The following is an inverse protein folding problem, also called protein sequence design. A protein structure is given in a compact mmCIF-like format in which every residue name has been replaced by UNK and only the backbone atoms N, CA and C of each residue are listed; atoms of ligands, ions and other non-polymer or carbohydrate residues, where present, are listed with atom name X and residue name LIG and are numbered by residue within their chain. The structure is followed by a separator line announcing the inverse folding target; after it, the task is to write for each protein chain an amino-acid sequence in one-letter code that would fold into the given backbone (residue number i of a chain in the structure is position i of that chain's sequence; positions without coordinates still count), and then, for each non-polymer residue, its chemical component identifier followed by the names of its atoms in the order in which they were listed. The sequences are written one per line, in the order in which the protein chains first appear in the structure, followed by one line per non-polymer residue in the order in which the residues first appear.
data_IF_257758820943
#
_entry.id   IF_257758820943
#
_cell.length_a   1.000
_cell.length_b   1.000
_cell.length_c   1.000
_cell.angle_alpha   90.00
_cell.angle_beta   90.00
_cell.angle_gamma   90.00
#
_symmetry.space_group_name_H-M   'P 1'
#
loop_
_entity.id
_entity.type
_entity.pdbx_description
1 polymer ?
#
# COMPACT_ATOMS: atom_id res chain seq x y z
N UNK A 1 8.80 -17.75 14.75
CA UNK A 1 8.50 -16.60 14.49
C UNK A 1 7.26 -16.36 15.64
N UNK A 2 7.01 -15.61 16.82
CA UNK A 2 6.43 -15.16 17.56
C UNK A 2 7.03 -13.84 18.35
N UNK A 3 6.84 -12.85 17.49
CA UNK A 3 6.61 -11.28 17.48
C UNK A 3 5.08 -11.02 18.40
N UNK A 4 4.74 -9.92 19.12
CA UNK A 4 4.32 -9.59 20.19
C UNK A 4 3.14 -9.85 19.40
N UNK A 5 1.69 -10.06 20.00
CA UNK A 5 0.56 -10.13 19.22
C UNK A 5 -0.31 -9.19 18.38
N UNK A 6 -0.92 -9.03 17.40
CA UNK A 6 -1.75 -7.75 16.79
C UNK A 6 -2.36 -7.71 18.11
N UNK A 7 -2.50 -5.85 18.05
CA UNK A 7 -3.67 -5.05 19.01
C UNK A 7 -3.84 -3.80 18.26
N UNK A 8 -5.28 -3.80 17.61
CA UNK A 8 -5.37 -2.58 17.52
C UNK A 8 -5.32 -1.55 17.93
N UNK A 9 -6.20 -1.80 19.25
CA UNK A 9 -5.56 -0.34 20.13
C UNK A 9 -4.79 0.30 20.20
N UNK A 10 -3.64 -0.28 19.84
CA UNK A 10 -2.18 0.71 19.42
C UNK A 10 -2.45 1.28 18.46
N UNK A 11 -2.80 1.76 17.29
CA UNK A 11 -2.58 2.25 16.45
C UNK A 11 -4.23 3.64 16.91
N UNK A 12 -5.06 2.88 17.27
CA UNK A 12 -6.15 3.63 18.04
C UNK A 12 -5.37 4.38 19.10
N UNK A 13 -4.89 4.07 19.70
CA UNK A 13 -4.11 4.85 20.85
C UNK A 13 -3.26 5.70 20.56
N UNK A 14 -2.49 5.32 19.38
CA UNK A 14 -1.35 6.44 18.37
C UNK A 14 -2.12 7.56 18.17
N UNK A 15 -3.23 7.70 17.44
CA UNK A 15 -4.27 8.90 17.21
C UNK A 15 -4.70 9.92 18.07
N UNK A 16 -4.92 9.38 19.55
CA UNK A 16 -5.18 10.09 20.63
C UNK A 16 -3.78 10.19 21.06
N UNK A 17 -2.62 9.71 20.90
CA UNK A 17 -1.57 10.51 21.78
C UNK A 17 -1.26 9.67 22.64
N UNK A 18 -1.47 8.54 22.94
CA UNK A 18 -1.65 7.63 24.07
C UNK A 18 -0.78 6.83 24.25
N UNK A 19 0.08 6.20 25.23
CA UNK A 19 0.85 4.82 25.27
C UNK A 19 0.06 3.78 25.66
N UNK A 20 0.40 2.74 25.22
CA UNK A 20 -0.37 1.43 25.33
C UNK A 20 1.04 0.08 25.81
N UNK A 21 0.92 -0.62 25.48
CA UNK A 21 2.72 -1.61 25.45
C UNK A 21 3.89 -1.60 24.77
N UNK A 22 3.48 -1.50 23.39
CA UNK A 22 4.56 -0.36 22.43
C UNK A 22 3.88 0.24 21.54
N UNK A 23 5.21 1.06 20.59
CA UNK A 23 4.92 1.58 19.56
C UNK A 23 4.17 0.37 18.44
N UNK A 24 2.99 1.05 17.99
CA UNK A 24 2.28 -0.13 16.83
C UNK A 24 3.34 -0.03 15.63
N UNK A 25 2.73 -0.92 14.89
CA UNK A 25 3.55 -1.23 12.88
C UNK A 25 2.22 -1.66 12.22
N UNK A 26 2.58 -1.10 10.91
CA UNK A 26 1.63 -1.17 10.00
C UNK A 26 1.91 -0.78 8.49
N UNK A 27 2.20 -1.86 7.90
CA UNK A 27 2.70 -1.98 6.65
C UNK A 27 1.67 -1.86 5.71
N UNK A 28 1.51 -1.19 4.75
CA UNK A 28 1.07 -1.31 3.42
C UNK A 28 0.95 -2.01 2.85
N UNK A 29 2.10 -1.75 1.79
CA UNK A 29 2.31 -2.78 0.71
C UNK A 29 3.69 -3.58 1.01
N UNK A 30 3.67 -5.08 1.23
CA UNK A 30 4.79 -5.98 1.43
C UNK A 30 4.69 -6.17 0.12
N UNK A 31 5.27 -6.93 -0.51
CA UNK A 31 5.46 -7.52 -1.71
C UNK A 31 5.52 -8.98 -1.70
N UNK A 32 5.26 -9.89 -2.65
CA UNK A 32 4.77 -11.83 -2.38
C UNK A 32 5.96 -11.72 -2.33
N UNK A 33 7.34 -12.25 -2.72
CA UNK A 33 8.58 -12.18 -2.31
C UNK A 33 8.82 -12.68 -0.60
N UNK A 34 8.65 -11.41 -0.21
CA UNK A 34 8.39 -11.32 1.59
C UNK A 34 7.44 -11.76 2.24
N UNK A 35 6.53 -11.40 1.74
CA UNK A 35 5.27 -12.17 2.22
C UNK A 35 4.76 -13.66 2.28
N UNK A 36 5.27 -14.20 1.04
CA UNK A 36 5.48 -15.67 0.99
C UNK A 36 6.82 -16.36 1.64
N UNK A 37 7.91 -15.35 1.73
CA UNK A 37 9.06 -15.88 2.55
C UNK A 37 8.67 -15.90 4.17
N UNK A 38 7.49 -14.79 4.97
CA UNK A 38 7.25 -15.32 6.26
C UNK A 38 6.07 -16.05 6.36
N UNK A 39 5.73 -16.48 5.60
CA UNK A 39 4.57 -17.24 5.72
C UNK A 39 5.10 -18.63 4.90
N UNK A 40 6.38 -19.19 4.09
CA UNK A 40 6.56 -20.50 3.55
C UNK A 40 5.87 -20.90 2.63
N UNK A 41 5.01 -20.35 1.88
CA UNK A 41 4.30 -20.37 0.97
C UNK A 41 3.68 -19.50 0.01
N UNK A 42 3.77 -20.00 -1.61
CA UNK A 42 3.77 -18.45 -2.25
C UNK A 42 2.05 -18.02 -1.64
N UNK A 43 2.41 -16.94 -1.67
CA UNK A 43 0.79 -15.51 -1.37
C UNK A 43 1.27 -14.61 -2.11
N UNK A 44 0.17 -13.60 -2.12
CA UNK A 44 0.25 -12.49 -3.07
C UNK A 44 0.76 -11.14 -2.36
N UNK A 45 0.66 -10.03 -2.90
CA UNK A 45 1.48 -8.71 -2.17
C UNK A 45 0.02 -7.94 -1.17
N UNK A 46 0.37 -7.23 -0.46
CA UNK A 46 -0.69 -6.72 0.62
C UNK A 46 -1.60 -5.96 0.01
N UNK A 47 -1.15 -4.82 -0.94
CA UNK A 47 -2.07 -4.15 -1.43
C UNK A 47 -1.77 -4.52 -3.51
N UNK A 48 -2.81 -3.80 -4.01
CA UNK A 48 -2.59 -4.25 -5.44
C UNK A 48 -2.11 -3.23 -6.49
N UNK A 49 -1.90 -3.68 -7.32
CA UNK A 49 -1.42 -2.53 -8.48
C UNK A 49 -2.72 -2.36 -9.40
N UNK A 50 -3.23 -1.37 -9.50
CA UNK A 50 -4.37 -0.96 -10.31
C UNK A 50 -4.03 -0.38 -11.97
N UNK A 51 -2.99 0.02 -11.98
CA UNK A 51 -2.07 -0.22 -13.35
C UNK A 51 -2.12 -0.94 -14.12
N UNK A 52 -3.20 -0.90 -15.26
CA UNK A 52 -3.26 -1.95 -16.17
C UNK A 52 -4.18 -2.66 -15.12
N UNK A 53 -4.60 -2.91 -14.18
CA UNK A 53 -6.09 -3.85 -13.84
C UNK A 53 -6.98 -4.36 -14.61
N UNK A 54 -7.09 -5.48 -15.11
CA UNK A 54 -8.91 -6.05 -15.63
C UNK A 54 -10.10 -5.22 -14.39
N UNK A 55 -11.11 -5.39 -14.57
CA UNK A 55 -12.09 -5.52 -13.79
C UNK A 55 -12.62 -6.54 -12.63
N UNK A 56 -11.84 -7.74 -13.40
CA UNK A 56 -12.05 -8.84 -12.35
C UNK A 56 -10.75 -8.95 -11.01
N UNK A 57 -9.56 -8.20 -11.73
CA UNK A 57 -8.21 -7.61 -11.01
C UNK A 57 -8.56 -6.69 -9.77
N UNK A 58 -9.48 -5.41 -10.31
CA UNK A 58 -9.90 -4.52 -9.53
C UNK A 58 -10.60 -4.65 -8.59
N UNK A 59 -11.37 -5.75 -9.01
CA UNK A 59 -12.56 -5.89 -7.85
C UNK A 59 -12.06 -7.03 -6.78
N UNK A 60 -11.02 -8.04 -6.96
CA UNK A 60 -10.20 -8.90 -5.93
C UNK A 60 -9.14 -8.30 -5.15
N UNK A 61 -8.97 -8.72 -3.78
CA UNK A 61 -8.10 -8.64 -3.44
C UNK A 61 -6.41 -9.38 -3.54
N UNK A 62 -5.08 -8.76 -3.32
CA UNK A 62 -4.43 -9.31 -3.80
C UNK A 62 -3.91 -10.66 -2.93
N UNK A 63 -4.05 -10.70 -1.91
CA UNK A 63 -4.26 -11.44 -0.78
C UNK A 63 -4.82 -12.29 -0.61
N UNK A 64 -5.18 -13.25 -0.52
CA UNK A 64 -6.36 -13.86 0.61
C UNK A 64 -6.10 -13.42 2.36
N UNK A 65 -7.35 -13.34 2.81
CA UNK A 65 -7.68 -12.77 4.30
C UNK A 65 -7.01 -13.53 4.90
N UNK A 66 -6.87 -14.65 5.13
CA UNK A 66 -6.51 -15.90 6.04
C UNK A 66 -4.81 -15.51 6.16
N UNK A 67 -4.53 -15.73 4.92
CA UNK A 67 -2.97 -15.56 4.69
C UNK A 67 -2.47 -14.40 5.06
N UNK A 68 -3.64 -13.11 4.93
CA UNK A 68 -2.83 -11.53 5.56
C UNK A 68 -2.98 -11.56 6.94
N UNK A 69 -3.61 -12.15 7.69
CA UNK A 69 -4.37 -12.52 9.21
C UNK A 69 -3.26 -13.08 9.83
N UNK A 70 -2.98 -14.12 8.97
CA UNK A 70 -1.24 -15.11 9.56
C UNK A 70 0.05 -14.63 9.37
N UNK A 71 0.30 -13.65 8.27
CA UNK A 71 1.32 -12.57 8.08
C UNK A 71 1.20 -11.58 9.30
N UNK A 72 0.22 -11.14 9.40
CA UNK A 72 0.21 -10.12 10.27
C UNK A 72 0.19 -10.49 12.17
N UNK A 73 -0.26 -11.79 12.20
CA UNK A 73 0.22 -12.55 13.20
C UNK A 73 1.44 -12.87 13.32
N UNK A 74 2.80 -13.28 12.60
CA UNK A 74 3.30 -13.65 12.45
C UNK A 74 4.66 -11.88 12.50
N UNK A 75 4.44 -11.34 12.10
CA UNK A 75 5.13 -9.90 12.07
C UNK A 75 4.29 -9.01 13.49
N UNK A 76 3.60 -9.35 14.06
CA UNK A 76 2.62 -8.82 14.55
C UNK A 76 2.51 -6.95 14.36
N UNK A 77 2.03 -6.76 12.89
CA UNK A 77 1.53 -6.38 12.50
C UNK A 77 -0.10 -5.75 13.51
N UNK A 78 -0.57 -4.27 13.27
CA UNK A 78 -1.84 -4.48 14.07
C UNK A 78 -3.06 -4.61 13.24
N UNK A 79 -2.86 -4.52 11.73
CA UNK A 79 -4.35 -4.12 11.03
C UNK A 79 -3.87 -4.87 9.58
N UNK A 80 -4.87 -5.04 8.80
CA UNK A 80 -4.61 -4.85 7.98
C UNK A 80 -5.58 -4.09 6.99
N UNK A 81 -4.93 -3.74 6.12
CA UNK A 81 -5.77 -2.53 4.64
C UNK A 81 -6.17 -3.36 3.53
N UNK A 82 -7.67 -2.93 3.00
CA UNK A 82 -8.50 -3.57 1.68
C UNK A 82 -8.15 -2.27 0.63
N UNK A 83 -7.73 -2.61 0.07
CA UNK A 83 -7.57 -1.58 -1.30
C UNK A 83 -8.90 -0.97 -2.33
N UNK A 84 -8.99 0.31 -2.49
CA UNK A 84 -9.76 1.00 -2.79
C UNK A 84 -9.49 2.24 -3.72
N UNK A 85 -7.94 2.24 -3.45
CA UNK A 85 -7.49 4.07 -3.89
C UNK A 85 -8.15 4.09 -5.15
N UNK A 86 -8.17 3.80 -5.82
CA UNK A 86 -8.32 4.26 -7.54
C UNK A 86 -9.89 4.68 -7.94
N UNK A 87 -10.33 5.40 -8.69
CA UNK A 87 -12.09 5.45 -9.11
C UNK A 87 -12.11 4.52 -9.94
N UNK A 88 -12.93 4.00 -10.51
CA UNK A 88 -13.11 2.86 -11.66
C UNK A 88 -13.91 3.30 -12.24
N UNK A 89 -13.52 4.54 -13.30
CA UNK A 89 -14.40 5.59 -13.87
C UNK A 89 -13.99 4.72 -15.13
N UNK A 90 -14.70 4.90 -15.86
CA UNK A 90 -14.84 3.15 -17.34
C UNK A 90 -15.57 4.48 -18.61
N UNK A 91 -15.42 3.57 -19.36
CA UNK A 91 -15.68 3.72 -20.81
C UNK A 91 -16.05 2.65 -21.82
N UNK A 92 -16.71 2.85 -23.07
CA UNK A 92 -17.06 1.65 -23.49
C UNK A 92 -16.66 1.47 -24.57
N UNK A 93 -16.00 0.18 -25.00
CA UNK A 93 -15.58 -0.01 -26.79
C UNK A 93 -16.67 -0.28 -27.47
N UNK A 94 -16.22 -0.41 -28.96
CA UNK A 94 -16.91 -0.26 -30.30
C UNK A 94 -17.84 -1.17 -29.88
N UNK A 95 -17.70 -2.51 -29.12
CA UNK A 95 -18.58 -3.83 -28.99
C UNK A 95 -19.64 -3.54 -28.01
N UNK A 96 -19.26 -2.27 -27.29
CA UNK A 96 -20.03 -2.22 -25.89
C UNK A 96 -19.74 -2.25 -24.81
N UNK A 97 -18.18 -2.96 -24.39
CA UNK A 97 -17.92 -4.09 -23.19
C UNK A 97 -16.92 -2.46 -22.44
N UNK A 98 -17.30 -2.26 -21.16
CA UNK A 98 -16.69 -1.47 -20.67
C UNK A 98 -15.13 -1.54 -19.78
N UNK A 99 -14.83 -0.71 -19.85
CA UNK A 99 -12.92 -0.72 -19.43
C UNK A 99 -12.97 0.20 -18.65
N UNK A 100 -12.39 0.02 -17.37
CA UNK A 100 -12.05 0.86 -16.20
C UNK A 100 -10.86 1.94 -17.35
N UNK A 101 -10.91 3.32 -16.86
CA UNK A 101 -10.07 4.37 -17.34
C UNK A 101 -8.52 3.83 -16.81
N UNK A 102 -7.26 3.61 -16.97
CA UNK A 102 -6.12 3.54 -15.94
C UNK A 102 -4.80 4.01 -16.29
N UNK A 103 -4.71 4.93 -17.86
CA UNK A 103 -4.09 4.81 -19.21
C UNK A 103 -3.89 6.22 -19.21
N UNK A 104 -4.66 7.32 -18.71
CA UNK A 104 -4.19 8.38 -18.66
C UNK A 104 -4.74 9.30 -20.05
N UNK A 105 -5.64 9.00 -20.40
CA UNK A 105 -6.14 9.07 -22.29
C UNK A 105 -7.32 9.95 -22.42
N UNK A 106 -7.80 10.70 -21.37
CA UNK A 106 -9.01 11.41 -21.31
C UNK A 106 -8.52 12.80 -20.89
N UNK A 107 -8.16 13.55 -22.68
CA UNK A 107 -7.63 14.78 -22.49
C UNK A 107 -9.02 15.94 -22.69
N UNK A 108 -9.86 15.24 -23.90
CA UNK A 108 -10.71 16.54 -24.24
C UNK A 108 -12.41 16.58 -23.28
N UNK A 109 -13.01 17.44 -23.72
CA UNK A 109 -14.53 17.45 -23.05
C UNK A 109 -15.54 16.40 -23.95
N UNK A 110 -15.26 16.07 -24.73
CA UNK A 110 -15.88 14.87 -25.77
C UNK A 110 -15.51 13.59 -25.18
N UNK A 111 -14.19 13.27 -24.83
CA UNK A 111 -13.75 12.03 -24.35
C UNK A 111 -14.35 12.03 -22.91
N UNK A 112 -13.99 13.27 -22.00
CA UNK A 112 -15.21 12.73 -20.72
C UNK A 112 -16.27 13.11 -20.55
N UNK A 113 -17.12 13.42 -21.64
CA UNK A 113 -18.74 12.98 -21.75
C UNK A 113 -18.92 11.71 -22.25
N UNK A 114 -17.93 10.73 -22.62
CA UNK A 114 -17.99 9.30 -22.58
C UNK A 114 -17.43 8.82 -21.71
N UNK A 115 -17.23 9.38 -20.67
CA UNK A 115 -16.44 8.90 -19.53
C UNK A 115 -18.02 8.50 -18.30
N UNK A 116 -18.03 7.09 -18.23
CA UNK A 116 -19.36 6.15 -17.44
C UNK A 116 -18.99 6.86 -15.95
N UNK A 117 -19.27 7.13 -14.85
CA UNK A 117 -19.22 7.42 -13.17
C UNK A 117 -18.94 5.72 -13.08
N UNK A 118 -18.81 5.93 -11.63
CA UNK A 118 -19.14 4.43 -11.00
C UNK A 118 -20.71 4.26 -10.75
N UNK A 119 -20.82 3.25 -10.53
CA UNK A 119 -22.41 2.39 -9.97
C UNK A 119 -22.22 1.58 -8.97
N UNK A 120 -23.24 1.94 -7.94
CA UNK A 120 -23.32 0.97 -6.44
C UNK A 120 -22.94 -0.74 -6.95
N UNK A 121 -23.51 -1.34 -8.30
CA UNK A 121 -24.09 -2.79 -8.22
C UNK A 121 -22.23 -3.15 -8.88
N UNK A 122 -21.67 -2.37 -9.68
CA UNK A 122 -20.59 -2.91 -10.24
C UNK A 122 -19.17 -2.27 -9.54
N UNK A 123 -19.50 -1.42 -8.71
CA UNK A 123 -17.80 -0.43 -7.98
C UNK A 123 -18.05 -0.91 -6.92
N UNK A 124 -19.27 -0.69 -5.87
CA UNK A 124 -19.52 -0.66 -4.11
C UNK A 124 -19.84 -2.29 -3.91
N UNK A 125 -20.54 -3.20 -4.32
CA UNK A 125 -21.32 -4.45 -3.39
C UNK A 125 -19.98 -5.02 -3.64
N UNK A 126 -19.68 -5.28 -4.72
CA UNK A 126 -18.41 -6.68 -5.09
C UNK A 126 -17.38 -5.86 -3.68
N UNK A 127 -16.61 -4.54 -3.82
CA UNK A 127 -15.81 -4.17 -2.53
C UNK A 127 -16.80 -4.48 -1.07
N UNK A 128 -17.71 -4.27 -0.63
CA UNK A 128 -18.37 -4.06 0.24
C UNK A 128 -18.76 -5.75 0.39
N UNK A 129 -18.42 -6.81 -0.53
CA UNK A 129 -18.42 -8.40 0.17
C UNK A 129 -17.24 -8.47 0.43
N UNK A 130 -15.76 -7.88 -0.06
CA UNK A 130 -14.71 -8.46 0.35
C UNK A 130 -14.19 -7.63 1.59
N UNK A 131 -15.02 -6.43 2.09
CA UNK A 131 -14.49 -5.94 3.04
C UNK A 131 -15.39 -6.46 3.82
N UNK A 132 -16.65 -7.07 3.99
CA UNK A 132 -17.17 -7.83 4.91
C UNK A 132 -16.48 -9.00 5.34
N UNK A 133 -15.96 -9.70 4.40
CA UNK A 133 -15.27 -10.77 4.52
C UNK A 133 -13.60 -10.65 5.60
N UNK A 134 -13.25 -9.52 5.16
CA UNK A 134 -12.05 -8.42 5.99
C UNK A 134 -12.31 -8.46 7.67
N UNK A 135 -13.82 -7.77 7.61
CA UNK A 135 -14.09 -7.46 8.83
C UNK A 135 -14.26 -9.25 9.82
N UNK A 136 -14.87 -9.83 9.18
CA UNK A 136 -15.49 -10.46 9.97
C UNK A 136 -14.31 -11.93 10.39
N UNK A 137 -13.72 -12.16 9.03
CA UNK A 137 -12.10 -12.55 9.35
C UNK A 137 -11.29 -12.11 10.70
N UNK A 138 -10.93 -10.93 11.13
CA UNK A 138 -10.23 -10.43 12.22
C UNK A 138 -11.10 -10.24 13.16
N UNK A 139 -12.50 -10.90 13.41
CA UNK A 139 -13.31 -10.76 15.04
C UNK A 139 -12.34 -11.71 15.82
N UNK A 140 -12.28 -11.05 16.78
CA UNK A 140 -11.46 -11.67 18.19
C UNK A 140 -9.71 -11.74 17.75
N UNK A 141 -9.29 -11.98 16.56
CA UNK A 141 -7.96 -11.48 16.10
C UNK A 141 -7.14 -10.51 16.91
N UNK A 142 -7.77 -9.41 17.27
CA UNK A 142 -6.75 -8.19 17.85
C UNK A 142 -6.83 -7.53 16.57
N UNK A 143 -6.94 -8.02 15.35
CA UNK A 143 -6.13 -7.16 14.12
C UNK A 143 -7.01 -6.11 13.67
N UNK A 144 -6.97 -5.02 13.60
CA UNK A 144 -7.85 -3.81 12.92
C UNK A 144 -7.96 -3.63 11.37
N UNK A 145 -9.08 -3.32 10.87
CA UNK A 145 -9.19 -3.03 9.18
C UNK A 145 -9.17 -1.65 9.19
N UNK A 146 -8.60 -1.26 8.10
CA UNK A 146 -8.55 -0.15 7.39
C UNK A 146 -8.90 -0.13 6.21
N UNK A 147 -9.91 0.45 4.98
CA UNK A 147 -10.00 1.03 3.89
C UNK A 147 -8.76 2.01 3.46
N UNK A 148 -8.30 1.86 2.12
CA UNK A 148 -7.33 2.28 1.78
C UNK A 148 -8.00 3.21 0.59
N UNK A 149 -8.38 4.55 0.59
CA UNK A 149 -8.86 5.26 -0.89
C UNK A 149 -8.08 6.26 -1.14
N UNK A 150 -8.05 6.62 -2.44
CA UNK A 150 -7.73 8.29 -2.66
C UNK A 150 -8.38 9.31 -2.54
N UNK A 151 -8.02 10.54 -2.95
CA UNK A 151 -9.11 12.19 -3.33
C UNK A 151 -9.11 12.78 -4.70
N UNK A 152 -8.51 13.17 -4.13
CA UNK A 152 -9.04 15.20 -5.10
C UNK A 152 -7.83 15.19 -6.76
N UNK A 153 -6.77 14.41 -5.87
CA UNK A 153 -5.16 14.57 -6.99
C UNK A 153 -4.84 13.29 -7.66
N UNK A 154 -4.45 12.68 -6.68
CA UNK A 154 -3.73 11.35 -7.01
C UNK A 154 -3.86 10.50 -8.49
N UNK A 155 -5.51 10.43 -8.12
CA UNK A 155 -5.68 9.60 -9.43
C UNK A 155 -6.21 9.81 -10.53
N UNK A 156 -7.20 11.50 -10.56
CA UNK A 156 -7.01 12.20 -12.34
C UNK A 156 -5.55 12.28 -12.57
N UNK A 157 -4.75 12.53 -12.03
CA UNK A 157 -2.91 12.59 -12.77
C UNK A 157 -2.71 11.33 -13.40
N UNK A 158 -3.12 10.21 -11.72
CA UNK A 158 -2.05 8.88 -13.05
C UNK A 158 -2.83 8.06 -13.83
N UNK A 159 -4.53 8.02 -13.30
CA UNK A 159 -5.18 7.05 -14.42
C UNK A 159 -5.92 7.76 -15.28
N UNK A 160 -6.54 9.28 -15.29
CA UNK A 160 -7.88 9.72 -16.14
C UNK A 160 -6.95 10.63 -17.03
N UNK A 161 -5.94 11.61 -16.60
CA UNK A 161 -5.69 12.61 -17.58
C UNK A 161 -4.04 12.50 -17.73
N UNK A 162 -3.46 11.65 -17.12
CA UNK A 162 -1.92 11.87 -17.00
C UNK A 162 -1.17 12.80 -16.59
N UNK A 163 0.31 12.95 -15.72
CA UNK A 163 0.71 13.83 -14.82
C UNK A 163 0.56 15.24 -15.88
N UNK A 164 1.05 15.00 -16.96
CA UNK A 164 1.87 16.13 -17.60
C UNK A 164 0.64 17.16 -18.29
N UNK A 165 -0.37 16.36 -18.83
CA UNK A 165 -1.86 17.10 -19.05
C UNK A 165 -2.19 17.62 -18.01
N UNK A 166 -2.32 16.86 -16.88
CA UNK A 166 -3.11 17.08 -15.69
C UNK A 166 -2.62 18.26 -15.60
N UNK A 167 -1.08 18.95 -14.85
CA UNK A 167 -0.58 20.16 -14.59
C UNK A 167 -0.53 21.20 -15.56
N UNK A 168 -0.96 20.82 -16.89
CA UNK A 168 -1.51 21.69 -17.78
C UNK A 168 -3.09 22.26 -17.78
N UNK A 169 -3.52 21.04 -17.60
CA UNK A 169 -4.96 21.51 -17.57
C UNK A 169 -5.22 22.43 -16.24
N UNK A 170 -4.92 22.40 -14.92
CA UNK A 170 -4.96 23.06 -13.78
C UNK A 170 -4.73 24.70 -13.72
N UNK A 171 -4.15 25.04 -15.17
CA UNK A 171 -3.59 26.34 -15.36
C UNK A 171 -5.06 27.21 -16.74
N UNK A 172 -5.30 25.84 -17.48
CA UNK A 172 -5.96 26.09 -18.52
C UNK A 172 -7.22 25.67 -18.61
N UNK A 173 -7.92 24.96 -18.23
CA UNK A 173 -8.83 24.35 -18.54
C UNK A 173 -9.37 24.11 -17.11
N UNK A 174 -9.73 24.37 -16.02
CA UNK A 174 -10.29 24.39 -14.72
C UNK A 174 -11.42 23.68 -14.59
N UNK A 175 -12.69 23.97 -15.38
CA UNK A 175 -13.79 23.26 -14.96
C UNK A 175 -13.37 21.87 -15.19
N UNK A 176 -12.67 21.47 -15.92
CA UNK A 176 -12.36 19.82 -16.84
C UNK A 176 -11.51 19.32 -15.33
N UNK A 177 -10.76 19.75 -15.11
CA UNK A 177 -10.30 19.27 -13.48
C UNK A 177 -10.96 19.07 -12.71
N UNK A 178 -12.18 20.34 -12.43
CA UNK A 178 -12.78 19.79 -11.54
C UNK A 178 -14.29 19.29 -11.74
N UNK A 179 -14.34 18.51 -13.10
CA UNK A 179 -15.13 17.96 -13.45
C UNK A 179 -14.78 16.43 -12.87
N UNK A 180 -13.77 16.25 -13.79
CA UNK A 180 -13.05 14.71 -12.94
C UNK A 180 -12.91 14.28 -11.28
N UNK A 181 -12.42 15.49 -11.22
CA UNK A 181 -12.21 15.62 -9.34
C UNK A 181 -13.41 15.44 -8.86
N UNK A 182 -14.92 15.64 -9.25
CA UNK A 182 -15.89 15.49 -8.53
C UNK A 182 -16.53 13.88 -8.99
N UNK A 183 -16.17 13.19 -9.99
CA UNK A 183 -16.56 11.81 -10.38
C UNK A 183 -15.74 11.15 -9.87
N UNK A 184 -14.27 11.24 -9.39
CA UNK A 184 -13.67 10.69 -8.70
C UNK A 184 -14.09 10.80 -6.89
N UNK A 185 -14.31 12.03 -6.58
CA UNK A 185 -14.88 12.18 -5.27
C UNK A 185 -16.31 11.60 -5.08
N UNK A 186 -17.00 11.33 -5.89
CA UNK A 186 -18.13 10.96 -5.70
C UNK A 186 -18.07 9.23 -4.83
N UNK A 187 -17.55 8.46 -6.08
CA UNK A 187 -16.65 7.43 -5.76
C UNK A 187 -16.35 6.84 -4.91
N UNK A 188 -15.65 7.87 -3.79
CA UNK A 188 -14.45 7.85 -2.86
C UNK A 188 -15.84 7.91 -1.70
N UNK A 189 -16.62 9.11 -1.88
CA UNK A 189 -17.67 9.37 -0.67
C UNK A 189 -18.27 7.92 -0.29
N UNK A 190 -18.90 7.54 -1.62
CA UNK A 190 -19.93 6.06 -1.56
C UNK A 190 -19.20 4.83 -0.90
N UNK A 191 -17.68 4.69 -1.81
CA UNK A 191 -16.74 3.85 -1.09
C UNK A 191 -17.09 3.87 0.46
N UNK A 192 -16.70 5.06 1.00
CA UNK A 192 -16.08 5.67 2.51
C UNK A 192 -17.03 5.52 3.39
N UNK A 193 -18.59 5.84 2.86
CA UNK A 193 -19.64 5.69 3.66
C UNK A 193 -20.05 4.04 3.94
N UNK A 194 -19.56 3.35 2.55
CA UNK A 194 -19.82 1.51 2.69
C UNK A 194 -19.31 1.28 3.59
N UNK A 195 -17.61 1.90 3.97
CA UNK A 195 -17.06 0.90 4.72
C UNK A 195 -17.03 1.46 6.16
N UNK A 196 -17.68 3.09 6.55
CA UNK A 196 -18.18 3.16 7.58
C UNK A 196 -19.19 2.55 8.30
N UNK A 197 -20.62 1.91 7.31
CA UNK A 197 -21.48 1.45 7.34
C UNK A 197 -21.01 -0.13 8.09
N UNK A 198 -20.10 -0.64 7.56
CA UNK A 198 -19.90 -2.38 7.42
C UNK A 198 -18.76 -2.16 9.12
N UNK A 199 -18.52 -1.11 9.85
CA UNK A 199 -17.52 -0.99 10.67
C UNK A 199 -16.13 -0.91 10.45
N UNK A 200 -15.65 0.02 9.84
CA UNK A 200 -14.07 0.23 9.53
C UNK A 200 -13.23 0.53 10.42
N UNK A 201 -12.18 0.11 11.31
CA UNK A 201 -11.75 0.37 12.56
C UNK A 201 -11.06 1.96 12.11
N UNK A 202 -10.37 2.57 10.54
CA UNK A 202 -10.41 3.63 10.32
C UNK A 202 -10.44 3.71 8.52
N UNK A 203 -10.13 5.07 8.06
CA UNK A 203 -9.70 5.50 6.66
C UNK A 203 -8.49 6.19 5.98
N UNK A 204 -7.54 5.35 5.08
CA UNK A 204 -6.51 5.91 5.00
C UNK A 204 -6.78 6.37 3.66
N UNK A 205 -6.53 7.57 3.37
CA UNK A 205 -6.67 8.63 2.11
C UNK A 205 -5.04 8.61 1.63
N UNK A 206 -4.89 7.84 0.66
CA UNK A 206 -3.36 8.13 -0.01
C UNK A 206 -3.95 9.02 -1.29
N UNK A 207 -3.01 10.33 -1.38
CA UNK A 207 -2.92 11.54 -1.88
C UNK A 207 -2.23 12.06 -2.19
N UNK A 208 -1.15 11.82 -3.23
CA UNK A 208 0.11 12.62 -2.85
C UNK A 208 -0.04 13.63 -3.99
N UNK A 209 -0.08 14.89 -2.63
CA UNK A 209 -0.34 16.55 -3.02
C UNK A 209 1.42 16.54 -2.98
N UNK A 210 2.48 16.01 -2.39
CA UNK A 210 3.54 16.44 -2.16
C UNK A 210 4.61 15.73 -4.02
N UNK A 211 5.83 16.63 -3.70
CA UNK A 211 6.63 16.55 -4.39
C UNK A 211 8.06 16.73 -4.01
N UNK A 212 8.98 16.56 -4.72
CA UNK A 212 10.29 16.83 -4.25
C UNK A 212 10.50 18.58 -3.98
N UNK A 213 10.58 18.60 -2.37
CA UNK A 213 10.74 20.51 -1.65
C UNK A 213 9.64 20.96 -1.07
N UNK A 214 8.59 20.82 -1.96
CA UNK A 214 7.13 21.61 -2.08
C UNK A 214 6.08 20.61 -2.53
N UNK A 215 4.69 21.35 -2.45
CA UNK A 215 3.67 20.83 -2.37
C UNK A 215 3.71 21.17 -4.47
N UNK A 216 2.72 19.70 -5.35
CA UNK A 216 2.52 19.90 -6.75
C UNK A 216 2.11 20.94 -7.12
N UNK A 217 1.21 21.44 -6.85
CA UNK A 217 0.10 22.18 -7.11
C UNK A 217 0.27 23.37 -6.82
N UNK A 218 1.48 23.72 -5.73
CA UNK A 218 1.77 24.83 -4.57
C UNK A 218 0.19 24.39 -3.71
N UNK A 219 0.81 25.67 -2.75
CA UNK A 219 -0.40 25.80 -1.35
C UNK A 219 -1.90 25.95 -1.81
N UNK A 220 -1.78 27.45 -2.33
CA UNK A 220 -3.01 27.83 -2.94
C UNK A 220 -3.84 27.26 -3.40
N UNK A 221 -3.67 26.16 -4.65
CA UNK A 221 -4.43 25.09 -5.14
C UNK A 221 -4.74 23.97 -4.11
N UNK A 222 -3.58 23.30 -3.53
CA UNK A 222 -3.61 22.16 -2.57
C UNK A 222 -4.69 23.03 -1.88
N UNK A 223 -4.63 24.05 -0.92
CA UNK A 223 -5.40 24.68 -0.07
C UNK A 223 -7.42 24.90 -0.67
N UNK A 224 -7.25 25.55 -1.73
CA UNK A 224 -8.94 25.40 -2.55
C UNK A 224 -9.25 24.17 -3.00
N UNK A 225 -8.20 22.65 -3.26
CA UNK A 225 -8.89 21.88 -4.18
C UNK A 225 -8.70 20.58 -2.91
N UNK A 226 -7.83 20.64 -2.33
CA UNK A 226 -6.89 18.84 -2.05
C UNK A 226 -7.65 18.98 -0.34
N UNK A 227 -7.66 19.80 0.38
CA UNK A 227 -8.16 20.06 1.98
C UNK A 227 -9.69 20.51 2.00
N UNK A 228 -10.66 20.90 0.91
CA UNK A 228 -12.05 20.58 0.89
C UNK A 228 -12.24 19.10 0.55
N UNK A 229 -12.09 18.44 0.25
CA UNK A 229 -12.18 17.38 -0.36
C UNK A 229 -11.76 16.17 0.41
N UNK A 230 -10.55 16.51 1.24
CA UNK A 230 -10.17 15.41 2.56
C UNK A 230 -11.21 16.48 3.77
N UNK A 231 -11.98 17.31 3.55
CA UNK A 231 -12.56 17.78 4.73
C UNK A 231 -14.02 17.31 4.42
N UNK A 232 -14.90 16.84 3.51
CA UNK A 232 -15.67 15.89 3.07
C UNK A 232 -15.43 14.59 3.62
N UNK A 233 -14.01 13.84 3.42
CA UNK A 233 -13.88 12.98 3.82
C UNK A 233 -14.45 12.39 5.90
N UNK A 234 -13.56 13.44 6.36
CA UNK A 234 -13.53 13.79 7.63
C UNK A 234 -15.16 13.54 8.04
N UNK A 235 -15.66 14.79 7.71
CA UNK A 235 -16.98 15.43 7.85
C UNK A 235 -18.43 13.59 7.52
N UNK A 236 -17.90 13.07 6.78
CA UNK A 236 -18.75 12.33 6.72
C UNK A 236 -18.33 10.75 7.48
N UNK A 237 -16.73 10.63 7.70
CA UNK A 237 -16.17 9.79 8.77
C UNK A 237 -17.22 9.74 10.15
N UNK A 238 -17.17 11.28 10.41
CA UNK A 238 -17.28 12.06 11.79
C UNK A 238 -18.81 11.51 12.00
N UNK A 239 -19.70 10.99 10.90
CA UNK A 239 -21.15 10.87 11.08
C UNK A 239 -20.98 9.03 12.10
N UNK A 240 -19.60 8.53 12.24
CA UNK A 240 -19.70 6.99 12.12
C UNK A 240 -18.63 7.08 13.30
N UNK A 241 -17.85 8.28 13.63
CA UNK A 241 -16.68 7.88 14.76
C UNK A 241 -15.46 7.11 14.19
N UNK A 242 -15.45 7.19 12.70
CA UNK A 242 -14.39 6.91 12.39
C UNK A 242 -13.17 7.48 11.91
N UNK A 243 -11.95 7.61 12.33
CA UNK A 243 -10.48 8.41 12.38
C UNK A 243 -10.54 8.66 11.06
N UNK A 244 -9.88 9.21 10.76
CA UNK A 244 -9.55 9.76 8.66
C UNK A 244 -7.35 9.93 9.32
N UNK A 245 -6.86 9.21 7.92
CA UNK A 245 -5.31 9.47 8.23
C UNK A 245 -5.07 9.33 6.49
N UNK A 246 -4.11 10.33 6.56
CA UNK A 246 -3.38 11.06 5.17
C UNK A 246 -1.93 10.04 4.48
N UNK A 247 -1.93 10.17 3.69
CA UNK A 247 -0.72 9.42 3.23
C UNK A 247 -0.50 10.45 1.83
N UNK A 248 0.54 11.14 1.68
CA UNK A 248 1.28 11.80 0.54
C UNK A 248 2.91 11.30 0.28
N UNK A 249 3.38 10.79 -0.69
CA UNK A 249 4.76 11.15 -1.35
C UNK A 249 4.98 12.64 -0.98
N UNK A 250 6.28 12.81 -1.18
CA UNK A 250 6.90 14.27 -1.37
C UNK A 250 6.96 15.11 0.05
N UNK A 251 6.89 16.13 -0.05
CA UNK A 251 7.17 17.45 0.95
C UNK A 251 5.86 18.42 1.04
N UNK A 252 4.85 17.25 1.71
CA UNK A 252 3.32 18.07 2.50
C UNK A 252 3.64 18.72 3.35
N UNK A 253 4.53 18.86 4.31
CA UNK A 253 4.47 19.23 5.48
C UNK A 253 3.72 20.78 5.73
N UNK A 254 3.62 21.36 4.93
CA UNK A 254 3.32 22.62 4.62
C UNK A 254 1.59 23.07 5.23
N UNK A 255 1.04 22.04 4.47
CA UNK A 255 -0.47 21.55 4.88
C UNK A 255 -0.89 20.72 6.02
N UNK A 256 0.12 20.70 6.82
CA UNK A 256 0.20 19.78 8.76
C UNK A 256 -1.18 20.64 9.18
N UNK A 257 -0.72 21.67 8.91
CA UNK A 257 -1.82 22.43 10.02
C UNK A 257 -3.39 23.14 9.89
N UNK A 258 -3.46 22.96 7.90
CA UNK A 258 -4.86 22.56 7.59
C UNK A 258 -5.18 20.79 7.89
N UNK A 259 -4.46 19.99 7.57
CA UNK A 259 -4.89 18.40 8.26
C UNK A 259 -5.85 18.57 9.55
N UNK A 260 -4.70 18.98 10.18
CA UNK A 260 -4.95 19.06 11.60
C UNK A 260 -6.54 19.83 11.78
N UNK A 261 -6.71 20.66 11.12
CA UNK A 261 -7.99 21.83 11.69
C UNK A 261 -9.06 20.85 10.97
N UNK A 262 -9.08 20.22 9.50
CA UNK A 262 -10.05 19.61 9.45
C UNK A 262 -10.45 18.13 10.04
N UNK A 263 -9.28 17.77 11.39
CA UNK A 263 -9.58 16.80 11.99
C UNK A 263 -8.57 15.35 11.26
N UNK A 264 -8.09 15.73 10.29
CA UNK A 264 -7.33 14.31 9.86
C UNK A 264 -6.02 14.03 11.47
N UNK A 265 -6.40 12.32 11.69
CA UNK A 265 -5.69 12.13 12.60
C UNK A 265 -4.00 12.00 12.71
N UNK A 266 -3.46 11.11 11.08
CA UNK A 266 -2.68 11.05 11.02
C UNK A 266 -1.51 11.44 9.91
N UNK A 267 -0.50 11.74 9.78
CA UNK A 267 0.40 12.04 8.52
C UNK A 267 1.38 10.95 8.42
N UNK A 268 1.61 10.42 7.10
CA UNK A 268 2.47 9.60 6.34
C UNK A 268 3.07 9.94 5.01
N UNK A 269 4.39 9.73 5.10
CA UNK A 269 4.84 9.21 5.85
C UNK A 269 5.94 10.46 6.15
N UNK A 270 6.14 11.61 5.29
CA UNK A 270 7.20 12.27 6.08
C UNK A 270 8.43 12.03 5.26
N UNK A 271 8.28 11.95 4.09
CA UNK A 271 9.41 10.85 3.40
C UNK A 271 10.85 11.86 3.31
N UNK A 272 11.98 10.91 3.75
CA UNK A 272 12.97 11.16 4.15
C UNK A 272 13.83 11.94 2.40
N UNK A 273 13.46 11.67 1.71
CA UNK A 273 14.06 12.40 0.45
C UNK A 273 13.45 12.99 -0.18
N UNK A 274 12.01 13.59 0.61
CA UNK A 274 11.44 15.09 -0.10
C UNK A 274 12.56 16.22 0.37
N UNK A 275 12.55 16.14 1.32
CA UNK A 275 13.58 17.26 1.79
C UNK A 275 12.81 17.87 3.08
N UNK A 276 11.86 17.14 3.74
CA UNK A 276 11.20 17.28 4.73
C UNK A 276 11.97 16.33 6.11
N UNK A 277 12.10 16.57 7.23
CA UNK A 277 12.97 15.96 8.47
C UNK A 277 11.83 15.65 9.59
N UNK A 278 11.18 14.35 9.65
CA UNK A 278 10.53 14.10 10.81
C UNK A 278 10.88 14.29 11.62
N UNK A 279 11.85 14.59 12.33
CA UNK A 279 12.19 15.25 13.81
C UNK A 279 12.09 16.58 13.90
N UNK A 280 11.96 17.26 13.32
CA UNK A 280 11.56 18.92 13.17
C UNK A 280 9.80 18.55 12.84
N UNK A 281 9.31 18.00 12.06
CA UNK A 281 7.80 17.97 11.75
C UNK A 281 7.13 17.19 13.85
N UNK A 282 7.84 16.35 13.80
CA UNK A 282 7.41 15.19 14.94
C UNK A 282 7.62 16.90 16.50
N UNK A 283 8.20 17.04 16.06
CA UNK A 283 8.59 18.41 17.35
C UNK A 283 7.83 19.54 16.81
N UNK A 284 7.47 20.09 16.01
CA UNK A 284 6.18 21.40 15.57
C UNK A 284 4.84 20.55 16.27
N UNK A 285 4.53 19.59 15.45
CA UNK A 285 3.25 19.00 15.20
C UNK A 285 2.76 17.66 15.71
N UNK A 286 4.00 17.21 16.23
CA UNK A 286 4.10 15.65 16.97
C UNK A 286 3.03 15.88 17.94
N UNK A 287 2.35 16.42 19.23
CA UNK A 287 1.61 16.12 19.80
C UNK A 287 0.05 16.99 19.23
N UNK A 288 -0.06 17.17 18.16
CA UNK A 288 -1.25 17.03 17.27
C UNK A 288 -1.96 16.77 16.25
N UNK A 289 -1.08 15.42 15.54
CA UNK A 289 -1.52 14.54 14.68
C UNK A 289 -0.17 13.48 14.83
N UNK A 290 -0.77 12.55 14.55
CA UNK A 290 0.21 10.84 14.79
C UNK A 290 0.97 11.32 13.69
N UNK A 291 2.26 11.06 13.86
CA UNK A 291 3.25 10.35 12.98
C UNK A 291 3.54 9.10 12.22
N UNK A 292 3.06 9.03 11.25
CA UNK A 292 3.53 7.42 10.84
C UNK A 292 4.89 7.67 9.40
N UNK A 293 5.45 6.25 10.06
CA UNK A 293 7.20 6.89 8.96
C UNK A 293 7.80 6.50 9.57
N UNK A 294 9.59 6.69 8.94
CA UNK A 294 9.84 6.74 7.32
C UNK A 294 11.02 6.12 7.56
N UNK A 295 11.22 4.91 7.82
CA UNK A 295 12.03 4.03 7.54
C UNK A 295 12.58 3.96 6.47
N UNK A 296 13.64 4.58 6.04
CA UNK A 296 13.99 4.63 4.14
C UNK A 296 14.07 3.68 3.07
N UNK A 297 13.20 3.53 2.30
CA UNK A 297 13.34 2.64 1.19
C UNK A 297 13.76 2.75 0.41
N UNK A 298 14.67 3.74 0.05
CA UNK A 298 16.20 4.20 -0.56
C UNK A 298 17.03 4.27 0.07
N UNK A 299 17.25 4.07 1.48
CA UNK A 299 18.75 3.94 2.83
C UNK A 299 18.95 2.80 2.83
N UNK A 300 18.75 2.74 4.78
CA UNK A 300 19.13 1.46 5.38
C UNK A 300 18.42 0.40 4.48
N UNK A 301 17.29 0.44 4.18
CA UNK A 301 16.35 -0.50 3.96
C UNK A 301 17.21 -1.41 3.10
N UNK A 302 17.16 -0.59 1.50
CA UNK A 302 17.29 -0.99 -0.12
C UNK A 302 19.32 -1.73 0.27
N UNK A 303 19.42 -0.84 0.94
CA UNK A 303 20.91 -0.44 0.82
C UNK A 303 21.65 -0.77 1.97
N UNK A 304 21.46 -0.57 3.45
CA UNK A 304 22.23 -0.94 4.72
C UNK A 304 22.46 -2.03 5.21
N UNK A 305 22.80 -2.49 5.90
CA UNK A 305 23.05 -3.85 7.06
C UNK A 305 21.80 -3.81 7.88
N UNK A 306 21.13 -5.17 8.21
CA UNK A 306 20.40 -5.28 9.46
C UNK A 306 20.65 -4.47 10.97
N UNK A 307 22.06 -4.26 10.95
CA UNK A 307 22.13 -3.35 12.35
C UNK A 307 22.36 -2.20 11.98
N UNK A 308 22.29 -1.44 10.77
CA UNK A 308 22.03 -0.04 9.88
C UNK A 308 20.45 -0.02 10.14
N UNK A 309 19.51 -0.57 9.86
CA UNK A 309 18.26 -0.68 9.76
C UNK A 309 17.28 -0.70 11.20
N UNK A 310 18.20 -1.44 12.05
CA UNK A 310 17.96 -1.55 13.55
C UNK A 310 18.29 -0.34 14.25
N UNK A 311 19.73 0.44 13.86
CA UNK A 311 19.93 1.66 14.41
C UNK A 311 18.56 2.55 14.38
N UNK A 312 18.56 2.82 12.81
CA UNK A 312 17.57 3.64 12.29
C UNK A 312 16.29 3.68 12.55
N UNK A 313 15.70 2.70 13.39
CA UNK A 313 14.18 2.25 14.07
C UNK A 313 14.14 2.54 15.61
N UNK A 314 15.65 2.73 16.25
CA UNK A 314 15.47 2.53 17.52
C UNK A 314 16.27 4.13 17.51
N UNK A 315 16.81 5.00 16.64
CA UNK A 315 16.77 6.55 16.86
C UNK A 315 15.24 6.90 16.47
N UNK A 316 13.97 6.60 15.23
CA UNK A 316 12.88 6.68 15.22
C UNK A 316 11.88 7.19 16.66
N UNK A 317 11.93 5.74 16.88
CA UNK A 317 10.93 5.25 18.18
C UNK A 317 12.03 6.22 19.46
N UNK A 318 12.71 6.34 19.53
CA UNK A 318 13.60 6.96 20.82
C UNK A 318 13.16 8.59 20.75
N UNK A 319 13.17 8.91 19.31
CA UNK A 319 12.69 10.43 19.29
C UNK A 319 11.51 11.69 18.55
N UNK A 320 10.78 10.66 18.17
CA UNK A 320 9.79 10.61 17.60
C UNK A 320 8.24 10.30 18.39
N UNK A 321 7.39 10.97 19.04
CA UNK A 321 6.76 11.26 19.94
C UNK A 321 6.89 9.65 20.85
N UNK A 322 7.77 9.56 21.79
CA UNK A 322 7.83 8.74 22.76
C UNK A 322 7.28 8.49 23.99
N UNK A 323 5.86 9.23 23.86
CA UNK A 323 5.12 9.45 24.80
C UNK A 323 3.65 9.10 23.73
N UNK A 324 3.69 8.42 22.52
CA UNK A 324 2.26 7.87 21.99
C UNK A 324 2.51 9.20 21.00
N UNK A 325 1.40 8.58 19.62
CA UNK A 325 1.59 9.44 18.71
C UNK A 325 2.46 9.12 17.50
N UNK A 326 3.38 7.80 17.65
CA UNK A 326 4.07 7.03 16.87
C UNK A 326 3.57 5.65 15.95
N UNK A 327 3.45 5.43 14.36
CA UNK A 327 3.25 4.54 13.90
C UNK A 327 4.44 3.74 12.98
N UNK A 328 5.36 2.97 13.63
CA UNK A 328 6.21 2.66 12.84
C UNK A 328 6.00 1.78 11.34
N UNK A 329 6.38 2.54 10.45
CA UNK A 329 5.84 1.94 9.18
C UNK A 329 7.53 2.43 8.28
N UNK A 330 7.71 1.33 7.55
CA UNK A 330 8.59 2.37 6.14
C UNK A 330 8.21 3.86 5.49
N UNK A 331 9.11 4.53 4.63
CA UNK A 331 8.64 5.47 4.05
C UNK A 331 8.21 5.41 2.62
N UNK A 332 7.90 4.22 2.48
CA UNK A 332 6.70 4.00 1.18
C UNK A 332 6.18 2.00 1.24
N UNK A 333 6.82 1.61 0.38
CA UNK A 333 6.67 -0.30 0.38
C UNK A 333 7.84 -0.63 0.40
N UNK A 334 7.19 -1.79 1.10
CA UNK A 334 8.39 -3.12 1.51
C UNK A 334 8.32 -3.76 -0.57
N UNK A 335 9.26 -3.34 -0.77
CA UNK A 335 9.26 -3.68 -2.12
C UNK A 335 10.45 -4.72 -2.17
N UNK A 336 9.78 -5.65 -3.46
CA UNK A 336 10.95 -7.06 -3.44
C UNK A 336 12.56 -6.58 -3.88
N UNK A 337 13.26 -6.02 -3.78
CA UNK A 337 14.59 -4.99 -4.18
C UNK A 337 15.21 -5.05 -2.60
N UNK A 338 13.99 -4.83 -1.57
CA UNK A 338 14.42 -4.62 -0.06
C UNK A 338 14.84 -6.30 0.10
N UNK A 339 16.35 -6.10 0.96
CA UNK A 339 16.48 -7.48 1.57
C UNK A 339 15.81 -7.90 2.33
N UNK A 340 15.38 -9.53 2.22
CA UNK A 340 14.30 -9.44 3.48
C UNK A 340 15.23 -9.85 4.62
N UNK A 341 16.02 -9.53 4.62
CA UNK A 341 16.47 -9.76 6.32
C UNK A 341 16.76 -8.42 6.87
N UNK A 342 16.56 -6.99 5.96
CA UNK A 342 16.68 -6.00 6.31
C UNK A 342 14.98 -5.38 6.84
N UNK A 343 13.93 -5.98 6.04
CA UNK A 343 12.45 -5.88 6.40
C UNK A 343 12.37 -6.82 7.57
N UNK A 344 12.70 -7.66 7.87
CA UNK A 344 12.68 -8.05 9.23
C UNK A 344 13.57 -7.43 10.35
N UNK A 345 14.87 -6.80 9.81
CA UNK A 345 15.43 -5.90 11.00
C UNK A 345 14.41 -4.96 11.76
N UNK A 346 13.89 -4.27 10.39
CA UNK A 346 12.81 -3.50 10.88
C UNK A 346 11.74 -4.04 11.88
N UNK A 347 10.77 -4.67 11.36
CA UNK A 347 10.27 -5.74 12.30
C UNK A 347 10.45 -5.32 13.68
N UNK A 348 11.70 -6.50 13.88
CA UNK A 348 12.20 -6.87 15.04
C UNK A 348 12.78 -5.78 15.99
N UNK A 349 13.12 -4.73 15.43
CA UNK A 349 14.10 -3.19 16.07
C UNK A 349 12.25 -2.51 17.15
N UNK A 350 11.14 -2.67 15.71
CA UNK A 350 10.32 -1.91 16.23
C UNK A 350 9.90 -2.51 17.60
N UNK A 351 9.52 -4.04 17.43
CA UNK A 351 9.03 -4.86 18.62
C UNK A 351 10.32 -4.81 19.88
N UNK A 352 11.42 -4.67 19.91
CA UNK A 352 12.17 -4.29 20.54
C UNK A 352 12.14 -3.10 21.78
N UNK A 353 12.29 -2.24 20.66
CA UNK A 353 12.73 -0.53 21.28
C UNK A 353 11.90 0.23 21.51
N UNK A 354 9.83 -0.47 20.83
CA UNK A 354 8.88 0.82 21.14
C UNK A 354 8.43 0.33 22.24
N UNK A 355 8.89 -0.62 23.13
CA UNK A 355 7.95 -0.84 24.29
C UNK A 355 8.02 0.39 25.47
N UNK A 356 7.10 1.27 25.61
CA UNK A 356 6.61 1.64 26.46
C UNK A 356 6.68 1.82 28.15
N UNK A 357 7.07 2.51 29.02
CA UNK A 357 7.56 3.75 28.12
C UNK A 357 9.36 3.04 27.97
N UNK A 358 9.26 4.33 26.11
CA UNK A 358 10.11 4.07 25.71
C UNK A 358 11.96 4.24 26.62
N UNK A 359 12.86 3.81 26.04
CA UNK A 359 14.09 3.75 26.75
C UNK A 359 14.54 2.76 28.10
N UNK A 360 13.79 2.40 28.30
CA UNK A 360 13.68 1.27 29.58
C UNK A 360 13.89 0.21 28.68
N UNK A 361 15.56 -0.64 28.73
CA UNK A 361 15.66 -1.97 27.97
C UNK A 361 15.38 -3.05 28.85
N UNK A 362 13.93 -3.32 29.36
CA UNK A 362 13.49 -5.04 29.90
C UNK A 362 14.42 -6.17 29.40
N UNK A 363 14.77 -6.82 30.49
CA UNK A 363 15.70 -8.31 29.70
C UNK A 363 15.13 -9.15 29.36
N UNK A 364 13.76 -8.83 30.06
CA UNK A 364 13.13 -9.81 29.32
C UNK A 364 12.00 -10.12 27.90
N UNK A 365 12.13 -8.91 27.35
CA UNK A 365 11.64 -8.90 25.80
C UNK A 365 12.20 -10.22 24.85
N UNK A 366 10.73 -10.59 24.29
CA UNK A 366 11.33 -11.97 23.21
C UNK A 366 12.05 -11.04 21.85
N UNK A 367 13.16 -11.03 22.15
CA UNK A 367 13.38 -11.02 20.90
C UNK A 367 13.33 -11.70 19.88
N UNK A 368 12.06 -11.67 19.24
CA UNK A 368 11.41 -12.13 18.40
C UNK A 368 12.88 -12.47 17.25
N UNK A 369 13.73 -12.14 16.99
CA UNK A 369 14.95 -12.28 16.08
C UNK A 369 16.30 -12.08 16.92
N UNK A 370 16.07 -12.49 17.44
CA UNK A 370 17.94 -12.36 18.04
C UNK A 370 19.05 -12.96 17.08
N UNK A 371 19.69 -11.83 17.06
CA UNK A 371 20.44 -12.70 15.39
C UNK A 371 21.21 -14.10 14.93
N UNK A 372 21.34 -15.17 16.10
CA UNK A 372 21.61 -16.36 15.94
C UNK A 372 20.32 -17.16 15.23
N UNK A 373 19.02 -16.81 15.64
CA UNK A 373 17.72 -17.12 15.23
C UNK A 373 17.11 -16.90 13.69
N UNK A 374 17.70 -15.49 13.43
CA UNK A 374 17.82 -14.98 12.24
C UNK A 374 18.58 -15.95 11.35
N UNK A 375 19.40 -15.78 11.34
CA UNK A 375 20.49 -16.77 10.49
C UNK A 375 19.63 -18.25 10.35
N UNK A 376 18.91 -18.89 11.44
CA UNK A 376 18.41 -20.40 11.53
C UNK A 376 17.02 -19.92 11.06
N UNK A 377 16.56 -19.11 11.20
CA UNK A 377 15.26 -18.73 10.15
C UNK A 377 15.44 -18.73 8.84
N UNK A 378 16.39 -17.89 8.63
CA UNK A 378 16.46 -17.63 6.91
C UNK A 378 16.73 -19.54 6.79
N UNK A 379 17.87 -19.88 7.06
CA UNK A 379 18.20 -21.30 6.87
C UNK A 379 17.04 -22.39 6.72
N UNK A 380 16.24 -21.91 7.55
CA UNK A 380 14.67 -22.97 7.74
C UNK A 380 13.84 -23.20 6.76
N UNK A 381 13.92 -21.70 6.22
CA UNK A 381 12.99 -21.57 4.95
C UNK A 381 13.24 -21.56 3.19
N UNK A 382 14.61 -22.50 3.58
CA UNK A 382 14.61 -23.20 1.82
C UNK A 382 13.09 -23.26 1.56
N UNK A 383 12.36 -22.71 1.16
CA UNK A 383 10.96 -23.11 0.37
C UNK A 383 11.24 -24.48 -0.08
N UNK A 384 10.28 -25.35 0.76
CA UNK A 384 10.60 -26.72 0.15
C UNK A 384 9.84 -26.49 -1.07
N UNK A 385 11.25 -26.35 -2.32
CA UNK A 385 11.04 -26.65 -3.85
C UNK A 385 10.11 -28.27 -4.05
N UNK A 386 9.07 -28.01 -3.92
CA UNK A 386 8.47 -29.32 -3.96
C UNK A 386 8.62 -29.90 -5.37
N UNK A 387 9.39 -31.10 -5.20
CA UNK A 387 9.61 -32.22 -6.27
C UNK A 387 8.89 -31.70 -7.88
N UNK A 388 9.74 -31.04 -8.56
CA UNK A 388 9.85 -31.46 -9.69
C UNK A 388 8.21 -30.92 -10.53
N UNK A 389 8.07 -29.36 -11.10
CA UNK A 389 7.64 -29.01 -12.72
C UNK A 389 6.92 -27.90 -12.81
N UNK A 390 6.60 -27.44 -11.55
CA UNK A 390 6.15 -26.11 -11.80
C UNK A 390 7.58 -24.66 -11.82
N UNK A 391 7.38 -24.16 -13.06
CA UNK A 391 8.43 -22.84 -13.32
C UNK A 391 8.07 -21.87 -13.38
N UNK A 392 8.28 -20.60 -12.43
CA UNK A 392 7.81 -19.38 -12.45
C UNK A 392 9.07 -18.73 -13.74
N UNK A 393 8.87 -18.48 -14.65
CA UNK A 393 9.88 -17.27 -15.52
C UNK A 393 10.29 -15.79 -14.84
N UNK A 394 11.47 -15.86 -15.45
CA UNK A 394 11.91 -14.52 -14.57
C UNK A 394 11.64 -13.52 -15.64
N UNK A 395 11.51 -12.28 -16.27
CA UNK A 395 11.06 -11.08 -16.93
C UNK A 395 12.18 -10.83 -17.06
N UNK A 396 13.05 -10.38 -18.53
CA UNK A 396 13.58 -9.25 -18.78
C UNK A 396 14.10 -8.79 -20.10
N UNK A 397 14.11 -7.78 -20.37
CA UNK A 397 14.17 -7.14 -21.47
C UNK A 397 14.99 -7.43 -22.19
N UNK A 398 14.73 -7.92 -23.82
CA UNK A 398 15.88 -8.91 -24.55
C UNK A 398 15.35 -9.32 -25.70
N UNK A 399 15.89 -9.57 -26.76
CA UNK A 399 15.66 -10.22 -28.12
C UNK A 399 15.08 -11.69 -27.78
N UNK A 400 13.84 -11.76 -28.55
CA UNK A 400 12.88 -13.34 -28.24
C UNK A 400 13.88 -14.08 -29.04
N UNK A 401 13.70 -15.55 -28.84
CA UNK A 401 14.25 -16.28 -29.25
C UNK A 401 13.14 -17.18 -30.49
N UNK A 402 12.11 -17.03 -30.63
CA UNK A 402 10.93 -17.16 -31.31
C UNK A 402 10.77 -16.51 -32.26
N UNK A 403 10.57 -15.01 -32.02
CA UNK A 403 10.19 -13.87 -33.04
C UNK A 403 10.82 -13.01 -33.37
N UNK A 404 12.10 -13.46 -32.71
CA UNK A 404 13.45 -12.23 -33.09
C UNK A 404 12.79 -10.78 -33.04
N UNK A 405 12.13 -10.36 -31.62
CA UNK A 405 11.31 -8.86 -31.53
C UNK A 405 12.42 -9.00 -30.41
N UNK A 406 12.21 -7.49 -29.64
CA UNK A 406 12.96 -6.92 -28.72
C UNK A 406 11.33 -6.74 -27.65
N UNK A 407 11.80 -6.97 -26.62
CA UNK A 407 10.86 -6.81 -25.86
C UNK A 407 10.72 -7.67 -24.51
N UNK A 408 10.00 -7.39 -23.67
CA UNK A 408 9.87 -7.80 -22.02
C UNK A 408 9.73 -9.39 -22.36
N UNK A 409 10.78 -10.46 -22.26
CA UNK A 409 10.76 -11.39 -22.35
C UNK A 409 10.91 -12.46 -21.05
N UNK A 410 10.55 -13.92 -21.15
CA UNK A 410 10.57 -14.67 -19.91
C UNK A 410 11.94 -15.10 -20.49
N UNK A 411 13.17 -15.49 -19.18
CA UNK A 411 13.81 -16.62 -19.71
C UNK A 411 12.75 -17.93 -19.06
N UNK A 412 12.83 -18.66 -20.22
CA UNK A 412 12.86 -20.11 -19.89
C UNK A 412 13.93 -21.08 -19.53
N UNK A 413 13.56 -22.37 -18.76
CA UNK A 413 15.12 -24.08 -18.13
C UNK A 413 15.55 -23.60 -19.18
N UNK A 414 15.38 -23.47 -20.34
CA UNK A 414 16.48 -23.97 -21.37
C UNK A 414 17.69 -22.83 -21.83
N UNK A 415 17.55 -21.35 -21.09
CA UNK A 415 17.90 -20.47 -21.37
C UNK A 415 17.93 -19.73 -22.09
N UNK A 416 16.24 -19.85 -22.85
CA UNK A 416 16.13 -18.82 -23.44
C UNK A 416 15.91 -17.94 -23.52
N UNK A 417 15.47 -17.08 -24.16
CA UNK A 417 14.62 -15.41 -24.01
C UNK A 417 13.19 -15.62 -24.86
N UNK A 418 11.61 -15.55 -24.39
CA UNK A 418 10.97 -15.63 -25.41
C UNK A 418 9.90 -14.38 -24.64
N UNK A 419 9.60 -13.85 -25.84
CA UNK A 419 8.05 -13.07 -25.76
C UNK A 419 7.11 -13.93 -24.59
N UNK A 420 5.86 -13.03 -24.40
CA UNK A 420 4.85 -13.55 -24.04
C UNK A 420 3.89 -14.35 -25.21
N UNK A 421 3.66 -13.76 -26.38
CA UNK A 421 3.22 -14.32 -27.46
C UNK A 421 3.92 -15.66 -27.65
N UNK A 422 5.29 -15.69 -27.63
CA UNK A 422 5.83 -16.88 -28.38
C UNK A 422 5.89 -18.02 -26.92
N UNK A 423 5.85 -17.59 -25.22
CA UNK A 423 5.50 -18.13 -24.63
C UNK A 423 4.53 -19.21 -24.22
N UNK A 424 2.86 -18.31 -24.76
CA UNK A 424 2.08 -19.48 -24.44
C UNK A 424 2.76 -20.46 -25.71
N UNK A 425 3.08 -20.05 -27.09
CA UNK A 425 2.65 -20.67 -28.37
C UNK A 425 3.60 -21.76 -27.98
N UNK A 426 4.88 -21.89 -27.34
CA UNK A 426 5.54 -23.38 -27.10
C UNK A 426 5.17 -24.14 -26.20
N UNK A 427 3.78 -23.95 -25.42
CA UNK A 427 2.90 -24.36 -24.77
C UNK A 427 3.29 -24.56 -23.54
N UNK A 428 3.39 -23.28 -22.85
CA UNK A 428 3.47 -23.23 -21.63
C UNK A 428 2.20 -22.83 -21.42
N UNK A 429 1.47 -23.23 -20.17
CA UNK A 429 0.27 -22.98 -19.60
C UNK A 429 0.18 -22.48 -18.16
N UNK A 430 -0.62 -21.99 -18.01
CA UNK A 430 -0.59 -21.46 -16.20
C UNK A 430 -1.41 -22.52 -15.18
N UNK A 431 -0.63 -22.79 -14.71
CA UNK A 431 -1.82 -23.95 -13.37
C UNK A 431 -2.16 -23.04 -12.32
N UNK A 432 -2.91 -23.29 -11.87
CA UNK A 432 -3.69 -22.50 -10.75
C UNK A 432 -4.33 -23.68 -9.86
N UNK A 433 -3.36 -24.71 -9.27
CA UNK A 433 -3.68 -25.95 -8.41
C UNK A 433 -3.18 -25.69 -7.28
N UNK A 434 -3.94 -25.46 -5.97
CA UNK A 434 -3.69 -25.38 -4.79
C UNK A 434 -2.49 -24.04 -4.31
N UNK A 435 -1.07 -24.61 -3.29
CA UNK A 435 -0.14 -23.44 -3.21
C UNK A 435 0.73 -22.82 -4.51
N UNK A 436 0.63 -23.52 -5.70
CA UNK A 436 1.15 -23.38 -6.79
C UNK A 436 0.82 -22.30 -7.84
N UNK A 437 1.56 -21.01 -7.80
CA UNK A 437 0.96 -20.15 -9.16
C UNK A 437 2.49 -19.91 -10.12
N UNK A 438 2.37 -20.61 -11.24
CA UNK A 438 3.77 -20.66 -12.12
C UNK A 438 2.98 -21.34 -13.65
N UNK A 439 4.09 -22.17 -14.61
CA UNK A 439 3.93 -22.21 -15.94
C UNK A 439 4.44 -23.75 -16.12
N UNK A 440 3.42 -24.51 -16.17
CA UNK A 440 3.98 -26.25 -17.07
C UNK A 440 3.97 -25.97 -18.56
N UNK A 441 4.83 -26.97 -19.05
CA UNK A 441 5.16 -26.70 -20.68
C UNK A 441 3.76 -28.31 -20.58
N UNK A 442 2.84 -28.46 -21.25
CA UNK A 442 1.90 -29.14 -21.88
C UNK A 442 3.04 -29.90 -22.65
N UNK A 443 3.16 -31.40 -22.37
CA UNK A 443 4.18 -32.76 -22.31
C UNK A 443 2.85 -33.03 -23.33
N UNK A 444 3.79 -33.14 -24.73
CA UNK A 444 2.89 -33.77 -25.81
C UNK A 444 2.78 -35.30 -25.33
N UNK A 445 1.26 -35.17 -24.89
CA UNK A 445 1.30 -36.96 -24.71
C UNK A 445 1.44 -37.95 -26.19
N UNK A 446 2.12 -38.82 -25.87
CA UNK A 446 2.62 -39.89 -27.00
C UNK A 446 2.06 -41.18 -26.28
#
# INVERSE_FOLDING_TARGET
MQCDQPNIERVLASFEHKTVDRVPNFEILIEDKHTSRVLGRTVGDTLGSSKGASEETYATPPMDIEDYIELCTLIGQDAVGMEALWAPLKIKDEEGVLHIITDGSIHTREQLDRVIPHSKELDIEPKRRYLREYIQACEGTGIGTTIMTAAAVMTPYQFIIGFEEFMIKILKDMDFIEKVISMCMDYYMDIIKMACEEGISWVYIGDDVGGKGSLLMGPDLTRKWAIPCYERIVNLCSEYDVPVTLHSCGNAVEIIPDLIDIGIVMYNPVEPTSGADIYEVSKKYGNKICISGNIDIAGPLAFGTPEDVQNDVKQHVENINPKGGYILTSSHSIQNNIPFENFMAMISAGHRYGRYPIGKTETSSKDCFATGQMEDFVKHKKVRRVEEKVFTPVKQYGICAGCGKRAINFQVPSGKMICEECFYKEGWILVREGPDRGWHKKETIN
#
